data_IF_348663211214
#
_entry.id   IF_348663211214
#
_cell.length_a   1.000
_cell.length_b   1.000
_cell.length_c   1.000
_cell.angle_alpha   90.00
_cell.angle_beta   90.00
_cell.angle_gamma   90.00
#
_symmetry.space_group_name_H-M   'P 1'
#
loop_
_entity.id
_entity.type
_entity.pdbx_description
1 polymer ?
#
# COMPACT_ATOMS: atom_id res chain seq x y z
N UNK A 1 -26.78 5.66 -14.82
CA UNK A 1 -27.34 5.66 -13.67
C UNK A 1 -26.33 5.16 -12.11
N UNK A 2 -26.08 6.43 -11.74
CA UNK A 2 -25.30 6.04 -10.45
C UNK A 2 -26.30 5.79 -9.39
N UNK A 3 -26.45 4.19 -8.71
CA UNK A 3 -26.84 4.46 -7.82
C UNK A 3 -27.02 4.88 -6.44
N UNK A 4 -28.12 5.47 -5.52
CA UNK A 4 -27.47 5.76 -4.24
C UNK A 4 -27.29 5.38 -3.18
N UNK A 5 -27.11 3.88 -3.22
CA UNK A 5 -26.42 3.47 -2.67
C UNK A 5 -24.79 3.71 -2.39
N UNK A 6 -24.35 3.95 -3.55
CA UNK A 6 -22.94 4.28 -4.30
C UNK A 6 -22.86 5.55 -3.79
N UNK A 7 -23.49 6.53 -3.46
CA UNK A 7 -23.58 7.78 -3.35
C UNK A 7 -23.23 8.18 -1.81
N UNK A 8 -24.03 7.21 -1.00
CA UNK A 8 -23.67 7.11 0.56
C UNK A 8 -22.80 6.86 1.21
N UNK A 9 -22.38 5.38 0.45
CA UNK A 9 -20.98 5.03 0.62
C UNK A 9 -20.19 6.02 0.44
N UNK A 10 -20.03 6.83 -1.01
CA UNK A 10 -18.79 7.54 -0.83
C UNK A 10 -18.84 9.07 0.09
N UNK A 11 -19.65 9.09 0.19
CA UNK A 11 -20.29 10.72 1.36
C UNK A 11 -19.56 10.02 2.59
N UNK A 12 -20.22 8.46 2.89
CA UNK A 12 -19.32 8.45 4.32
C UNK A 12 -18.11 8.29 4.33
N UNK A 13 -17.52 7.46 3.11
CA UNK A 13 -15.98 7.57 3.21
C UNK A 13 -15.06 8.85 3.18
N UNK A 14 -15.82 9.90 2.71
CA UNK A 14 -15.37 11.30 2.44
C UNK A 14 -14.66 11.51 3.93
N UNK A 15 -16.44 11.58 4.71
CA UNK A 15 -16.16 12.16 5.78
C UNK A 15 -15.16 10.62 7.07
N UNK A 16 -15.11 9.76 6.73
CA UNK A 16 -13.97 9.23 7.92
C UNK A 16 -12.83 9.52 7.45
N UNK A 17 -12.25 9.90 6.15
CA UNK A 17 -11.13 10.01 5.43
C UNK A 17 -10.95 11.67 6.40
N UNK A 18 -12.03 12.78 6.41
CA UNK A 18 -11.94 13.70 6.47
C UNK A 18 -11.22 13.94 8.36
N UNK A 19 -11.87 12.81 9.29
CA UNK A 19 -11.49 13.15 10.52
C UNK A 19 -10.33 11.84 11.04
N UNK A 20 -9.34 11.68 9.96
CA UNK A 20 -7.86 11.45 9.96
C UNK A 20 -8.10 9.32 10.39
N UNK A 21 -8.93 8.97 9.85
CA UNK A 21 -9.10 7.01 9.62
C UNK A 21 -8.13 7.03 9.21
N UNK A 22 -7.65 7.49 8.00
CA UNK A 22 -6.24 6.86 6.96
C UNK A 22 -5.01 6.37 8.37
N UNK A 23 -4.73 7.87 8.91
CA UNK A 23 -3.73 7.79 9.86
C UNK A 23 -3.82 6.31 11.00
N UNK A 24 -4.95 6.57 11.31
CA UNK A 24 -5.75 5.68 12.69
C UNK A 24 -5.33 4.64 12.08
N UNK A 25 -5.53 3.76 11.13
CA UNK A 25 -5.46 2.44 10.33
C UNK A 25 -4.24 2.62 10.44
N UNK A 26 -3.33 3.44 10.01
CA UNK A 26 -1.43 2.84 9.52
C UNK A 26 -0.90 2.62 10.54
N UNK A 27 -1.25 4.00 11.61
CA UNK A 27 -0.79 3.47 12.92
C UNK A 27 -1.41 2.34 13.54
N UNK A 28 -2.58 2.09 13.69
CA UNK A 28 -2.79 0.30 14.28
C UNK A 28 -2.09 -0.63 13.36
N UNK A 29 -1.86 -0.62 12.32
CA UNK A 29 -0.98 -1.24 11.21
C UNK A 29 0.48 -1.78 12.29
N UNK A 30 1.21 -0.40 13.08
CA UNK A 30 2.11 -0.63 13.65
C UNK A 30 2.86 -2.03 14.39
N UNK A 31 1.24 -2.16 15.13
CA UNK A 31 1.57 -3.15 16.53
C UNK A 31 0.86 -4.04 16.54
N UNK A 32 -0.58 -4.00 15.33
CA UNK A 32 -1.22 -4.81 15.19
C UNK A 32 -1.52 -6.72 15.46
N UNK A 33 -2.07 -7.16 16.09
CA UNK A 33 -2.19 -8.40 15.79
C UNK A 33 -2.82 -9.34 14.51
N UNK A 34 -2.02 -10.19 13.87
CA UNK A 34 -2.13 -10.43 12.70
C UNK A 34 -3.77 -10.34 12.39
N UNK A 35 -4.78 -11.22 12.85
CA UNK A 35 -6.16 -10.67 12.56
C UNK A 35 -6.76 -9.38 12.19
N UNK A 36 -6.12 -8.35 13.22
CA UNK A 36 -6.75 -7.13 13.06
C UNK A 36 -5.72 -6.57 11.86
N UNK A 37 -4.27 -6.73 11.57
CA UNK A 37 -3.52 -6.38 10.47
C UNK A 37 -4.36 -6.48 9.02
N UNK A 38 -4.76 -7.87 9.03
CA UNK A 38 -5.74 -7.79 7.50
C UNK A 38 -6.96 -7.56 7.57
N UNK A 39 -7.61 -7.26 8.57
CA UNK A 39 -8.72 -6.40 8.47
C UNK A 39 -8.33 -5.09 7.78
N UNK A 40 -7.47 -4.43 8.90
CA UNK A 40 -7.15 -2.75 8.72
C UNK A 40 -6.82 -3.31 7.47
N UNK A 41 -5.66 -3.71 7.04
CA UNK A 41 -5.55 -3.77 5.48
C UNK A 41 -6.33 -4.02 4.39
N UNK A 42 -7.44 -4.76 4.40
CA UNK A 42 -8.91 -4.76 3.71
C UNK A 42 -9.12 -3.23 3.56
N UNK A 43 -9.56 -2.90 4.92
CA UNK A 43 -9.99 -1.20 5.00
C UNK A 43 -9.34 -0.04 3.76
N UNK A 44 -8.15 0.03 4.44
CA UNK A 44 -7.36 0.82 3.59
C UNK A 44 -7.00 0.20 1.93
N UNK A 45 -7.03 -1.19 1.93
CA UNK A 45 -7.05 -1.18 0.59
C UNK A 45 -7.94 -0.64 -0.16
N UNK A 46 -9.42 -0.44 0.37
CA UNK A 46 -10.76 0.05 -0.23
C UNK A 46 -10.75 1.50 -0.14
N UNK A 47 -10.14 2.47 0.84
CA UNK A 47 -10.26 3.91 0.92
C UNK A 47 -9.33 3.99 -0.14
N UNK A 48 -7.92 3.29 -0.30
CA UNK A 48 -6.75 3.95 -1.39
C UNK A 48 -7.38 3.92 -2.94
N UNK A 49 -9.09 3.33 -2.96
CA UNK A 49 -9.51 3.30 -4.68
C UNK A 49 -10.02 4.75 -4.49
N UNK A 50 -10.25 5.62 -3.80
CA UNK A 50 -10.14 6.98 -4.14
C UNK A 50 -9.42 7.75 -4.36
N UNK A 51 -9.01 8.94 -4.82
CA UNK A 51 -7.73 9.90 -4.70
C UNK A 51 -7.78 10.89 -3.21
N UNK A 52 -9.08 10.81 -3.33
CA UNK A 52 -8.83 11.70 -1.52
C UNK A 52 -8.05 10.33 -0.76
N UNK A 53 -8.01 9.16 -0.67
CA UNK A 53 -7.54 7.99 0.20
C UNK A 53 -6.55 8.06 0.16
N UNK A 54 -5.57 7.33 -0.93
CA UNK A 54 -4.67 7.91 -1.99
C UNK A 54 -3.70 9.01 -1.46
N UNK A 55 -4.43 10.03 -1.88
CA UNK A 55 -3.45 11.60 -0.97
C UNK A 55 -3.24 11.90 0.61
N UNK A 56 -3.97 11.14 1.09
CA UNK A 56 -4.04 11.31 2.87
C UNK A 56 -3.14 9.92 2.93
N UNK A 57 -2.89 8.92 2.65
CA UNK A 57 -1.89 8.23 2.92
C UNK A 57 -0.80 8.26 2.43
N UNK A 58 -0.15 9.53 0.94
CA UNK A 58 0.71 9.42 0.41
C UNK A 58 0.99 10.55 1.71
N UNK A 59 0.22 11.45 1.93
CA UNK A 59 1.16 12.58 2.92
C UNK A 59 1.11 12.16 4.16
N UNK A 60 0.89 10.92 5.03
CA UNK A 60 1.62 10.34 5.94
C UNK A 60 2.60 9.58 6.02
N UNK A 61 3.32 9.89 6.89
CA UNK A 61 4.36 9.43 6.50
C UNK A 61 5.28 7.54 6.99
N UNK A 62 4.25 7.07 7.60
CA UNK A 62 4.88 5.83 8.12
C UNK A 62 3.86 4.62 7.28
N UNK A 63 3.24 5.14 5.92
CA UNK A 63 2.55 4.57 4.85
C UNK A 63 3.30 3.39 4.58
N UNK A 64 4.21 4.00 3.57
CA UNK A 64 5.25 3.11 2.61
C UNK A 64 6.04 2.39 3.63
N UNK A 65 6.65 2.81 4.64
CA UNK A 65 7.28 1.94 5.48
C UNK A 65 6.73 0.55 5.98
N UNK A 66 5.26 0.85 6.81
CA UNK A 66 4.38 0.14 7.57
C UNK A 66 3.97 -0.87 6.44
N UNK A 67 3.41 -0.17 5.52
CA UNK A 67 2.58 -1.50 4.58
C UNK A 67 3.85 -2.33 3.90
N UNK A 68 4.98 -2.06 3.65
CA UNK A 68 6.70 -2.64 3.31
C UNK A 68 6.70 -3.65 4.11
N UNK A 69 6.51 -3.25 5.57
CA UNK A 69 6.87 -4.00 6.80
C UNK A 69 5.46 -5.25 6.55
N UNK A 70 4.69 -5.18 6.41
CA UNK A 70 3.54 -6.25 6.61
C UNK A 70 3.64 -7.37 5.10
N UNK A 71 4.06 -6.71 4.49
CA UNK A 71 4.41 -7.55 2.93
C UNK A 71 4.75 -9.46 3.46
N UNK A 72 4.40 -10.14 3.39
CA UNK A 72 4.92 -11.59 3.91
C UNK A 72 4.74 -11.78 5.17
N UNK A 73 4.27 -10.89 5.99
CA UNK A 73 4.51 -11.29 7.46
C UNK A 73 3.17 -11.28 8.52
N UNK A 74 1.75 -11.04 7.58
CA UNK A 74 0.48 -11.17 8.42
C UNK A 74 -0.15 -12.61 7.50
N UNK A 75 -0.54 -12.28 6.15
CA UNK A 75 -1.25 -13.58 5.23
C UNK A 75 -1.03 -13.36 3.88
N UNK A 76 -1.80 -14.22 2.96
CA UNK A 76 -1.63 -14.12 1.78
C UNK A 76 -2.68 -12.97 1.45
N UNK A 77 -3.97 -13.16 1.87
CA UNK A 77 -4.93 -11.81 1.57
C UNK A 77 -4.02 -10.21 2.13
N UNK A 78 -3.18 -10.65 3.46
CA UNK A 78 -3.06 -9.58 4.00
C UNK A 78 -1.66 -8.54 2.59
N UNK A 79 -1.13 -9.47 2.20
CA UNK A 79 -0.28 -9.58 1.42
C UNK A 79 -0.83 -8.76 -0.28
N UNK A 80 -1.78 -9.13 -0.16
CA UNK A 80 -2.51 -8.52 -1.61
C UNK A 80 -2.69 -7.68 -1.39
N UNK A 81 -3.45 -7.00 -0.51
CA UNK A 81 -3.60 -5.83 0.03
C UNK A 81 -2.44 -5.02 -0.11
N UNK A 82 -1.77 -5.19 1.05
CA UNK A 82 -0.72 -4.53 0.99
C UNK A 82 0.40 -3.88 -0.67
N UNK A 83 0.93 -5.06 -1.39
CA UNK A 83 1.04 -4.95 -2.86
C UNK A 83 0.01 -3.55 -3.56
N UNK A 84 -1.75 -3.88 -3.25
CA UNK A 84 -2.33 -3.40 -3.92
C UNK A 84 -2.38 -1.48 -3.52
N UNK A 85 -2.05 -1.87 -2.98
CA UNK A 85 -1.88 -0.41 -1.69
C UNK A 85 -0.79 0.52 -2.38
N UNK A 86 0.54 -0.43 -1.89
CA UNK A 86 1.56 0.14 -2.13
C UNK A 86 1.69 0.10 -3.99
N UNK A 87 1.08 -0.42 -5.16
CA UNK A 87 1.06 0.19 -6.21
C UNK A 87 0.39 0.92 -7.10
N UNK A 88 -0.89 1.14 -5.78
CA UNK A 88 -2.01 2.81 -6.48
C UNK A 88 -1.05 3.80 -5.93
N UNK A 89 -0.48 3.59 -4.83
CA UNK A 89 0.47 4.92 -3.91
C UNK A 89 1.73 5.31 -4.79
N UNK A 90 2.88 4.31 -5.51
CA UNK A 90 4.06 4.37 -5.97
C UNK A 90 3.42 4.57 -7.65
N UNK A 91 2.52 4.53 -8.16
CA UNK A 91 2.60 4.54 -9.46
C UNK A 91 1.83 5.45 -10.04
N UNK A 92 0.94 6.55 -9.04
CA UNK A 92 0.61 7.92 -9.05
C UNK A 92 1.15 8.59 -8.49
N UNK A 93 2.55 8.40 -7.87
CA UNK A 93 3.87 8.78 -7.52
C UNK A 93 5.27 8.76 -8.39
N UNK A 94 5.42 7.75 -9.64
CA UNK A 94 6.03 7.41 -9.84
C UNK A 94 7.41 8.11 -9.97
N UNK A 95 7.55 9.46 -10.38
CA UNK A 95 8.41 11.18 -10.37
C UNK A 95 8.80 11.08 -9.12
N UNK A 96 8.43 10.52 -8.06
CA UNK A 96 8.76 11.28 -6.26
C UNK A 96 9.77 10.01 -6.51
N UNK A 97 11.20 10.52 -6.55
CA UNK A 97 12.24 9.70 -6.27
C UNK A 97 12.00 9.40 -4.92
N UNK A 98 12.13 10.75 -3.93
CA UNK A 98 11.79 10.54 -2.32
C UNK A 98 11.24 9.14 -2.20
N UNK A 99 10.13 9.39 -1.96
CA UNK A 99 9.20 8.29 -1.90
C UNK A 99 9.82 6.83 -2.50
N UNK A 100 10.23 6.68 -3.58
CA UNK A 100 10.56 5.30 -4.32
C UNK A 100 12.19 5.04 -3.45
N UNK A 101 13.14 6.04 -3.33
CA UNK A 101 13.90 5.50 -2.42
C UNK A 101 13.58 5.01 -0.95
N UNK A 102 12.85 5.95 -0.36
CA UNK A 102 12.15 4.89 1.08
C UNK A 102 11.81 3.92 1.30
N UNK A 103 10.97 3.59 0.18
CA UNK A 103 10.35 2.04 -0.46
C UNK A 103 11.60 1.24 -0.46
N UNK A 104 12.38 1.65 -1.21
CA UNK A 104 13.99 0.91 -1.58
C UNK A 104 14.69 0.25 0.02
N UNK A 105 15.29 1.75 0.58
CA UNK A 105 15.95 1.65 2.10
C UNK A 105 15.18 0.47 2.89
N UNK A 106 13.77 0.47 2.83
CA UNK A 106 12.75 -0.44 3.78
C UNK A 106 12.90 -2.07 3.11
N UNK A 107 13.26 -2.44 1.62
CA UNK A 107 13.45 -3.38 1.52
C UNK A 107 12.43 -3.76 0.61
N UNK A 108 11.75 -3.13 0.03
CA UNK A 108 10.41 -2.74 -0.91
C UNK A 108 11.04 -4.26 -1.79
N UNK A 109 12.34 -3.83 -2.74
CA UNK A 109 12.65 -5.15 -3.94
C UNK A 109 12.65 -6.18 -3.32
N UNK A 110 13.86 -6.53 -2.25
CA UNK A 110 14.19 -8.31 -1.54
C UNK A 110 12.83 -8.34 -1.85
N UNK A 111 11.95 -8.03 -0.81
CA UNK A 111 10.27 -8.69 -0.51
C UNK A 111 9.18 -8.66 -1.58
N UNK A 112 9.14 -7.85 -2.45
CA UNK A 112 8.38 -7.92 -3.84
C UNK A 112 8.85 -9.13 -4.60
N UNK A 113 10.03 -9.38 -4.82
CA UNK A 113 11.36 -10.26 -5.52
C UNK A 113 10.66 -11.79 -4.74
N UNK A 114 10.63 -12.09 -3.46
CA UNK A 114 10.48 -12.99 -2.89
C UNK A 114 9.39 -13.02 -3.45
N UNK A 115 8.29 -12.66 -2.69
CA UNK A 115 6.79 -12.68 -3.65
C UNK A 115 6.45 -13.10 -4.60
N UNK A 116 7.17 -13.23 -5.46
CA UNK A 116 6.94 -13.21 -7.27
C UNK A 116 7.76 -15.13 -6.99
N UNK A 117 8.98 -14.90 -6.16
CA UNK A 117 9.53 -16.51 -6.22
C UNK A 117 8.71 -17.34 -5.56
N UNK A 118 7.84 -17.24 -4.33
CA UNK A 118 7.34 -18.24 -3.32
C UNK A 118 6.18 -18.46 -4.16
N UNK A 119 5.46 -17.49 -5.02
CA UNK A 119 4.33 -17.72 -5.52
C UNK A 119 3.02 -16.61 -4.89
N UNK A 120 2.10 -16.10 -5.92
CA UNK A 120 1.12 -15.05 -5.79
C UNK A 120 0.12 -15.42 -6.22
N UNK A 121 -1.33 -14.57 -6.26
CA UNK A 121 -2.11 -14.77 -7.50
C UNK A 121 -1.75 -13.73 -8.66
N UNK A 122 -1.96 -14.54 -10.02
CA UNK A 122 -1.68 -13.33 -11.08
C UNK A 122 -1.74 -12.13 -10.90
N UNK A 123 -2.92 -11.46 -10.66
CA UNK A 123 -3.00 -9.72 -9.97
C UNK A 123 -2.29 -9.34 -9.10
N UNK A 124 -1.76 -10.11 -8.44
CA UNK A 124 -0.80 -9.71 -7.27
C UNK A 124 0.51 -9.12 -8.26
N UNK A 125 0.90 -10.69 -8.96
CA UNK A 125 1.94 -10.77 -9.60
C UNK A 125 2.06 -10.03 -10.54
N UNK A 126 1.41 -8.98 -11.24
CA UNK A 126 1.46 -8.26 -12.14
C UNK A 126 1.88 -6.74 -11.30
N UNK A 127 1.36 -6.61 -10.39
CA UNK A 127 1.11 -5.08 -9.71
C UNK A 127 2.83 -5.24 -8.74
N UNK A 128 3.14 -6.19 -8.54
CA UNK A 128 4.23 -6.26 -7.95
C UNK A 128 5.64 -6.64 -8.73
N UNK A 129 5.24 -6.78 -10.50
CA UNK A 129 6.12 -6.88 -11.31
C UNK A 129 6.28 -4.88 -12.00
N UNK A 130 5.15 -4.86 -11.84
CA UNK A 130 5.18 -3.34 -12.01
C UNK A 130 5.74 -2.44 -10.87
N UNK A 131 5.67 -2.55 -9.89
CA UNK A 131 6.50 -2.11 -8.80
C UNK A 131 8.17 -2.71 -8.79
N UNK A 132 8.07 -3.55 -9.03
CA UNK A 132 10.00 -3.91 -9.17
C UNK A 132 10.70 -3.25 -10.67
N UNK A 133 9.74 -2.73 -11.60
CA UNK A 133 10.02 -2.18 -13.13
C UNK A 133 10.68 -0.94 -12.09
N UNK A 134 9.20 0.25 -11.75
CA UNK A 134 9.76 1.19 -11.14
C UNK A 134 11.19 1.17 -9.79
N UNK A 135 11.04 0.56 -9.09
CA UNK A 135 12.25 0.17 -7.98
C UNK A 135 13.04 0.10 -9.17
N UNK A 136 12.97 -0.94 -9.84
CA UNK A 136 15.01 -1.29 -10.63
C UNK A 136 15.41 0.21 -11.61
N UNK A 137 14.37 1.17 -11.95
CA UNK A 137 15.18 2.10 -12.22
C UNK A 137 16.13 3.12 -11.57
N UNK A 138 15.73 3.25 -10.20
CA UNK A 138 16.28 3.79 -9.00
C UNK A 138 17.01 3.44 -8.06
N UNK A 139 17.57 1.87 -8.50
CA UNK A 139 18.22 0.73 -7.73
C UNK A 139 19.63 0.94 -6.93
N UNK A 140 20.07 1.46 -8.37
CA UNK A 140 21.55 1.71 -8.15
C UNK A 140 21.85 3.14 -7.19
N UNK A 141 20.92 4.31 -7.35
CA UNK A 141 20.89 5.50 -6.47
C UNK A 141 21.25 5.32 -4.90
N UNK A 142 20.99 3.63 -4.43
CA UNK A 142 20.01 3.75 -2.68
C UNK A 142 21.58 2.44 -2.71
N UNK A 143 22.53 2.91 -2.62
CA UNK A 143 23.66 1.71 -1.32
C UNK A 143 23.28 1.05 -0.77
N UNK A 144 22.83 -0.18 -0.89
CA UNK A 144 21.88 -1.60 0.34
C UNK A 144 23.52 -1.86 0.57
N UNK A 145 23.31 -1.66 1.93
CA UNK A 145 24.22 -2.24 2.84
C UNK A 145 23.40 -3.67 2.98
#
# INVERSE_FOLDING_TARGET
>A
MVNSSQLSNEKARSKFVDLGLVELLIETLVDCEKSICEKVLGILARICNSQEGRKRANNYALTIPVLIKKLLRVSDLATEFSVSILWKLLIEKRDNVVLINEALQVGAFQKLLLLIQVGCSENTKEKASELLKLLNLHRGEVECI
#
